data_IF_538051750445
#
_entry.id   IF_538051750445
#
_cell.length_a   1.000
_cell.length_b   1.000
_cell.length_c   1.000
_cell.angle_alpha   90.00
_cell.angle_beta   90.00
_cell.angle_gamma   90.00
#
_symmetry.space_group_name_H-M   'P 1'
#
loop_
_entity.id
_entity.type
_entity.pdbx_description
1 polymer ?
#
# COMPACT_ATOMS: atom_id res chain seq x y z
N UNK A 1 -15.53 0.60 -23.09
CA UNK A 1 -14.82 1.30 -23.13
C UNK A 1 -13.36 0.70 -21.86
N UNK A 2 -12.15 0.62 -22.88
CA UNK A 2 -10.95 0.29 -22.03
C UNK A 2 -10.15 1.31 -21.61
N UNK A 3 -9.16 1.09 -20.77
CA UNK A 3 -7.68 1.44 -20.33
C UNK A 3 -7.49 1.92 -21.79
N UNK A 4 -6.66 3.57 -21.16
CA UNK A 4 -5.75 3.62 -22.62
C UNK A 4 -4.63 3.11 -22.72
N UNK A 5 -4.31 2.97 -23.76
CA UNK A 5 -2.96 1.89 -24.07
C UNK A 5 -1.76 2.43 -23.59
N UNK A 6 -1.69 3.29 -24.22
CA UNK A 6 -0.30 4.14 -23.08
C UNK A 6 0.30 4.05 -21.51
N UNK A 7 -1.53 4.36 -20.79
CA UNK A 7 -1.20 4.03 -19.67
C UNK A 7 -0.68 2.67 -19.20
N UNK A 8 -1.77 1.55 -19.66
CA UNK A 8 -1.08 0.19 -19.35
C UNK A 8 0.21 -0.06 -19.72
N UNK A 9 0.97 0.70 -21.09
CA UNK A 9 2.08 0.50 -21.54
C UNK A 9 3.14 0.92 -19.63
N UNK A 10 2.83 2.68 -19.39
CA UNK A 10 3.54 2.98 -18.60
C UNK A 10 3.35 2.32 -17.20
N UNK A 11 2.10 1.78 -16.81
CA UNK A 11 2.03 0.87 -15.73
C UNK A 11 3.12 -0.58 -15.87
N UNK A 12 3.08 -0.93 -17.06
CA UNK A 12 4.33 -2.18 -17.14
C UNK A 12 5.14 -2.08 -17.02
N UNK A 13 5.55 -0.72 -16.91
CA UNK A 13 7.15 0.09 -16.91
C UNK A 13 7.36 0.14 -15.63
N UNK A 14 6.59 0.21 -14.85
CA UNK A 14 6.30 0.74 -13.30
C UNK A 14 7.54 -0.20 -12.35
N UNK A 15 7.90 -0.15 -11.37
CA UNK A 15 8.86 -0.39 -10.23
C UNK A 15 7.97 -1.01 -9.39
N UNK A 16 8.32 -1.70 -8.72
CA UNK A 16 7.52 -2.31 -7.58
C UNK A 16 7.01 -1.48 -6.26
N UNK A 17 7.55 -0.60 -6.43
CA UNK A 17 7.68 0.74 -5.25
C UNK A 17 6.09 1.51 -5.92
N UNK A 18 6.84 1.22 -7.04
CA UNK A 18 6.28 2.28 -7.74
C UNK A 18 3.74 1.69 -8.01
N UNK A 19 4.18 0.63 -8.23
CA UNK A 19 2.86 -0.36 -8.68
C UNK A 19 2.39 0.29 -7.12
N UNK A 20 3.20 -0.79 -5.85
CA UNK A 20 2.44 -0.21 -4.69
C UNK A 20 1.92 0.75 -4.59
N UNK A 21 2.27 2.06 -4.80
CA UNK A 21 2.17 3.44 -4.43
C UNK A 21 0.73 3.64 -5.70
N UNK A 22 1.07 2.73 -7.12
CA UNK A 22 -0.37 3.10 -7.75
C UNK A 22 -1.44 2.41 -6.88
N UNK A 23 -1.18 1.52 -6.28
CA UNK A 23 -2.01 0.19 -6.16
C UNK A 23 -3.17 1.29 -4.99
N UNK A 24 -2.04 2.34 -3.69
CA UNK A 24 -2.74 2.81 -3.24
C UNK A 24 -3.52 3.70 -2.80
N UNK A 25 -2.54 4.40 -4.10
CA UNK A 25 -4.05 5.75 -5.33
C UNK A 25 -4.89 5.08 -5.33
N UNK A 26 -4.88 4.11 -6.00
CA UNK A 26 -5.91 4.05 -7.00
C UNK A 26 -7.33 3.65 -6.02
N UNK A 27 -6.67 2.37 -5.03
CA UNK A 27 -7.96 2.45 -3.78
C UNK A 27 -8.66 3.69 -3.26
N UNK A 28 -7.38 4.48 -2.89
CA UNK A 28 -7.83 5.65 -2.25
C UNK A 28 -8.82 6.35 -3.36
N UNK A 29 -9.01 6.39 -4.36
CA UNK A 29 -9.80 6.74 -5.25
C UNK A 29 -10.98 6.39 -5.22
N UNK A 30 -11.02 4.98 -5.49
CA UNK A 30 -12.45 4.73 -5.55
C UNK A 30 -13.06 4.37 -4.00
N UNK A 31 -12.21 4.94 -2.69
CA UNK A 31 -12.92 4.88 -1.92
C UNK A 31 -13.90 6.22 -1.46
N UNK A 32 -12.85 7.19 -1.93
CA UNK A 32 -13.47 8.28 -1.92
C UNK A 32 -14.35 8.83 -3.28
N UNK A 33 -14.51 7.98 -4.33
CA UNK A 33 -14.91 7.90 -5.40
C UNK A 33 -16.61 7.36 -5.40
N UNK A 34 -16.58 6.39 -3.98
CA UNK A 34 -17.98 5.94 -3.58
C UNK A 34 -19.02 6.78 -3.13
N UNK A 35 -19.95 7.33 -3.75
CA UNK A 35 -20.81 8.67 -3.24
C UNK A 35 -21.32 7.99 -1.83
N UNK A 36 -21.05 9.05 -1.08
CA UNK A 36 -21.98 8.63 0.13
C UNK A 36 -23.47 9.02 0.38
N UNK A 37 -23.76 8.03 0.61
CA UNK A 37 -25.64 7.65 0.35
C UNK A 37 -26.00 8.40 1.28
N UNK A 38 -26.19 9.69 1.21
CA UNK A 38 -26.49 10.13 2.29
C UNK A 38 -28.26 9.47 2.57
N UNK A 39 -28.85 9.75 3.83
CA UNK A 39 -30.27 9.35 4.31
C UNK A 39 -30.51 7.69 4.12
N UNK A 40 -29.69 7.05 4.81
CA UNK A 40 -30.55 5.74 5.15
C UNK A 40 -30.35 5.42 6.73
N UNK A 41 -31.25 5.55 7.50
CA UNK A 41 -31.16 4.55 8.85
C UNK A 41 -30.88 3.01 9.06
N UNK A 42 -29.25 2.88 9.59
CA UNK A 42 -29.24 1.30 9.08
C UNK A 42 -27.81 1.46 9.60
N UNK A 43 -27.78 1.17 10.85
CA UNK A 43 -26.61 0.32 11.66
C UNK A 43 -25.73 -0.21 10.97
N UNK A 44 -24.25 0.42 10.29
CA UNK A 44 -23.44 0.14 9.86
C UNK A 44 -21.50 -0.30 10.30
N UNK A 45 -21.88 -1.07 11.63
CA UNK A 45 -20.12 -1.26 12.17
C UNK A 45 -19.35 -1.74 10.89
N UNK A 46 -18.31 0.07 10.40
CA UNK A 46 -17.34 -0.28 9.35
C UNK A 46 -16.93 0.57 10.29
N UNK A 47 -16.47 0.86 11.29
CA UNK A 47 -15.20 1.41 11.82
C UNK A 47 -13.66 1.01 11.23
N UNK A 48 -13.18 1.35 10.44
CA UNK A 48 -11.88 0.70 9.36
C UNK A 48 -11.18 2.13 10.18
N UNK A 49 -11.19 2.61 11.82
CA UNK A 49 -10.74 3.74 12.38
C UNK A 49 -10.09 3.10 13.75
N UNK A 50 -9.19 2.49 13.67
CA UNK A 50 -8.56 1.87 15.04
C UNK A 50 -9.38 2.41 16.05
N UNK A 51 -9.77 1.30 16.93
CA UNK A 51 -10.47 0.66 18.37
C UNK A 51 -9.58 -0.58 18.49
N UNK A 52 -8.45 -1.02 18.70
CA UNK A 52 -8.49 -2.26 19.55
C UNK A 52 -6.56 -1.82 20.12
N UNK A 53 -6.49 -1.26 21.59
CA UNK A 53 -5.48 -0.99 22.18
C UNK A 53 -5.50 -2.55 22.70
N UNK A 54 -4.77 -3.00 21.87
CA UNK A 54 -3.46 -4.30 21.93
C UNK A 54 -2.97 -3.71 20.95
N UNK A 55 -1.47 -3.41 21.82
CA UNK A 55 -0.06 -3.10 21.42
C UNK A 55 0.32 -4.24 20.59
N UNK A 56 0.36 -3.88 19.09
CA UNK A 56 0.64 -5.15 18.40
C UNK A 56 2.29 -4.61 17.96
N UNK A 57 3.05 -5.53 18.18
CA UNK A 57 4.61 -5.04 18.00
C UNK A 57 4.35 -4.90 16.33
N UNK A 58 4.60 -3.73 16.00
CA UNK A 58 5.44 -3.63 14.22
C UNK A 58 6.80 -3.68 14.21
N UNK A 59 7.09 -4.27 13.46
CA UNK A 59 8.57 -4.44 13.14
C UNK A 59 8.72 -3.67 11.67
N UNK A 60 9.72 -2.77 11.94
CA UNK A 60 10.02 -2.22 10.83
C UNK A 60 11.50 -2.94 9.96
N UNK A 61 11.16 -2.80 8.42
CA UNK A 61 12.39 -4.12 7.79
C UNK A 61 12.65 -3.11 6.76
N UNK A 62 14.05 -2.90 6.08
CA UNK A 62 14.69 -2.12 4.95
C UNK A 62 14.78 -3.78 4.17
N UNK A 63 14.50 -3.40 2.49
CA UNK A 63 14.82 -4.67 2.05
C UNK A 63 14.35 -4.23 0.47
N UNK A 64 15.87 -4.80 -0.25
CA UNK A 64 16.26 -4.55 -1.60
C UNK A 64 15.20 -5.30 -2.38
N UNK A 65 14.44 -5.15 -3.54
CA UNK A 65 13.39 -6.21 -4.90
C UNK A 65 14.33 -6.06 -5.72
N UNK A 66 14.08 -7.06 -6.31
CA UNK A 66 14.24 -7.46 -7.78
C UNK A 66 13.14 -7.39 -8.61
N UNK A 67 13.33 -6.34 -9.68
CA UNK A 67 11.83 -6.22 -10.74
C UNK A 67 11.64 -6.85 -11.50
N UNK A 68 10.62 -7.26 -12.49
CA UNK A 68 10.30 -8.13 -13.29
C UNK A 68 10.73 -7.80 -14.58
N UNK A 69 11.54 -6.66 -14.48
CA UNK A 69 11.97 -6.27 -15.62
C UNK A 69 13.03 -6.68 -16.19
N UNK A 70 13.01 -7.63 -17.96
CA UNK A 70 13.96 -8.41 -17.97
C UNK A 70 15.46 -7.51 -18.88
N UNK A 71 15.06 -6.16 -19.18
CA UNK A 71 15.98 -5.20 -19.45
C UNK A 71 16.52 -4.64 -18.05
N UNK A 72 16.32 -5.21 -16.55
CA UNK A 72 17.00 -4.08 -15.78
C UNK A 72 18.32 -4.17 -15.30
N UNK A 73 19.19 -3.23 -15.64
CA UNK A 73 20.72 -2.99 -15.02
C UNK A 73 20.71 -2.34 -13.91
N UNK A 74 19.59 -2.18 -13.28
CA UNK A 74 19.85 -0.79 -11.68
C UNK A 74 19.42 -2.09 -10.89
N UNK A 75 19.19 -3.33 -11.05
CA UNK A 75 18.58 -4.33 -9.79
C UNK A 75 19.71 -4.75 -9.10
N UNK A 76 19.47 -5.11 -7.84
CA UNK A 76 18.32 -4.45 -6.97
C UNK A 76 17.73 -2.83 -6.75
N UNK A 77 16.41 -2.91 -6.99
CA UNK A 77 16.07 -1.57 -6.43
C UNK A 77 16.15 -1.47 -4.87
N UNK A 78 15.72 -0.65 -4.17
CA UNK A 78 15.68 0.10 -2.91
C UNK A 78 16.88 0.10 -1.94
N UNK A 79 17.03 0.90 -0.83
CA UNK A 79 16.33 0.09 -0.16
C UNK A 79 14.51 0.99 -0.22
N UNK A 80 13.54 -0.07 0.51
CA UNK A 80 12.44 0.56 0.66
C UNK A 80 12.06 -0.23 2.01
N UNK A 81 11.29 0.43 2.86
CA UNK A 81 10.84 0.25 4.09
C UNK A 81 9.41 -0.47 4.43
N UNK A 82 9.20 -1.23 4.50
CA UNK A 82 8.00 -2.10 5.42
C UNK A 82 7.92 -2.15 6.87
N UNK A 83 6.53 -2.11 7.72
CA UNK A 83 6.49 -2.04 8.55
C UNK A 83 5.48 -3.58 8.43
N UNK A 84 5.33 -4.41 9.67
CA UNK A 84 5.15 -5.53 9.94
C UNK A 84 4.42 -5.93 11.23
N UNK A 85 3.34 -6.28 10.89
CA UNK A 85 2.87 -6.79 12.06
C UNK A 85 1.53 -7.72 12.03
N UNK A 86 0.64 -8.16 13.25
CA UNK A 86 0.19 -9.43 13.12
C UNK A 86 -1.13 -8.75 13.77
N UNK A 87 -2.28 -9.06 13.19
CA UNK A 87 -3.33 -8.68 13.16
C UNK A 87 -4.48 -9.37 13.46
N UNK A 88 -5.43 -9.84 14.53
CA UNK A 88 -6.16 -10.95 14.35
C UNK A 88 -5.82 -12.82 14.07
N UNK A 89 -4.21 -12.84 14.47
CA UNK A 89 -3.65 -13.83 14.16
C UNK A 89 -2.85 -13.73 12.67
N UNK A 90 -3.38 -12.77 11.76
CA UNK A 90 -2.95 -12.92 10.26
C UNK A 90 -1.65 -12.08 10.48
N UNK A 91 -0.98 -12.32 9.48
CA UNK A 91 0.89 -11.77 9.11
C UNK A 91 0.22 -10.23 8.20
N UNK A 92 0.39 -8.76 9.15
CA UNK A 92 0.32 -7.77 7.90
C UNK A 92 1.32 -7.17 7.67
N UNK A 93 1.32 -6.72 6.38
CA UNK A 93 2.55 -5.60 6.33
C UNK A 93 2.00 -4.27 5.71
N UNK A 94 3.16 -3.14 5.63
CA UNK A 94 2.60 -1.91 4.82
C UNK A 94 3.91 -1.20 4.44
N UNK A 95 3.78 -0.96 3.53
CA UNK A 95 4.63 -0.44 2.22
C UNK A 95 4.93 1.08 3.13
N UNK A 96 6.12 1.46 3.18
CA UNK A 96 6.54 3.05 4.12
C UNK A 96 7.50 3.65 3.05
N UNK A 97 7.83 3.44 1.96
CA UNK A 97 8.45 4.21 1.66
C UNK A 97 10.12 3.69 1.21
N UNK A 98 10.51 4.92 0.65
CA UNK A 98 12.36 4.83 0.43
C UNK A 98 12.55 5.04 1.25
N UNK A 99 12.29 6.18 2.55
CA UNK A 99 12.54 6.39 3.77
C UNK A 99 12.29 5.86 4.69
N UNK A 100 12.92 5.98 5.94
CA UNK A 100 11.44 5.37 7.17
C UNK A 100 10.73 6.43 7.69
N UNK A 101 9.72 6.54 7.90
CA UNK A 101 9.04 7.58 8.43
C UNK A 101 9.81 7.88 9.66
N UNK A 102 9.40 8.94 10.45
CA UNK A 102 9.79 9.71 12.18
C UNK A 102 9.12 8.85 12.65
N UNK A 103 7.63 8.72 12.59
CA UNK A 103 6.87 7.94 13.27
C UNK A 103 7.35 6.69 13.87
N UNK A 104 8.39 5.75 13.15
CA UNK A 104 9.02 4.67 13.23
C UNK A 104 10.38 4.17 13.33
N UNK A 105 11.05 5.55 13.86
CA UNK A 105 12.28 6.00 14.00
C UNK A 105 12.07 5.50 16.16
N UNK A 106 12.66 4.76 15.97
CA UNK A 106 13.06 4.44 17.82
C UNK A 106 14.27 4.74 18.42
#
# INVERSE_FOLDING_TARGET
MGLDKSLVRAVRNLDEYELRRLVIYASDLLDSAAPSEADGDGDTSASSGATAQGSTEVRVRSQRVRCSKPSCTRCPHGPYWYAYWREGGRARSRYLGKRLPEEYRR
#
